data_IF_591838308134
#
_entry.id   IF_591838308134
#
_cell.length_a   1.000
_cell.length_b   1.000
_cell.length_c   1.000
_cell.angle_alpha   90.00
_cell.angle_beta   90.00
_cell.angle_gamma   90.00
#
_symmetry.space_group_name_H-M   'P 1'
#
loop_
_entity.id
_entity.type
_entity.pdbx_description
1 polymer ?
#
# COMPACT_ATOMS: atom_id res chain seq x y z
N UNK A 1 10.91 11.23 -25.44
CA UNK A 1 11.28 12.67 -26.17
C UNK A 1 9.88 13.47 -25.90
N UNK A 2 10.27 15.15 -25.92
CA UNK A 2 9.03 15.73 -25.44
C UNK A 2 8.64 16.58 -26.94
N UNK A 3 7.52 17.07 -26.78
CA UNK A 3 7.13 17.34 -27.95
C UNK A 3 6.95 18.87 -27.25
N UNK A 4 7.56 19.94 -28.65
CA UNK A 4 7.71 20.76 -28.49
C UNK A 4 6.52 21.53 -27.78
N UNK A 5 5.48 21.83 -28.15
CA UNK A 5 4.41 21.98 -28.08
C UNK A 5 2.99 21.17 -27.09
N UNK A 6 2.59 21.61 -26.05
CA UNK A 6 1.18 20.58 -25.61
C UNK A 6 -0.05 20.93 -26.14
N UNK A 7 -0.73 20.02 -26.98
CA UNK A 7 -1.19 19.70 -27.70
C UNK A 7 -2.66 19.48 -27.10
N UNK A 8 -2.78 19.56 -25.53
CA UNK A 8 -3.64 19.01 -25.14
C UNK A 8 -4.95 20.78 -24.61
N UNK A 9 -6.13 20.31 -24.19
CA UNK A 9 -6.49 21.58 -23.98
C UNK A 9 -7.56 21.29 -22.73
N UNK A 10 -7.06 21.49 -21.59
CA UNK A 10 -7.58 21.40 -20.33
C UNK A 10 -8.81 22.59 -20.24
N UNK A 11 -10.09 21.65 -19.73
CA UNK A 11 -11.02 22.71 -19.10
C UNK A 11 -10.98 23.90 -18.69
N UNK A 12 -9.59 23.81 -17.34
CA UNK A 12 -9.36 24.70 -16.89
C UNK A 12 -7.58 24.51 -16.94
N UNK A 13 -7.25 26.01 -17.09
CA UNK A 13 -5.79 25.77 -16.91
C UNK A 13 -4.84 25.77 -15.73
N UNK A 14 -5.91 25.74 -14.75
CA UNK A 14 -5.26 25.96 -13.39
C UNK A 14 -5.21 24.29 -13.30
N UNK A 15 -5.80 23.15 -13.83
CA UNK A 15 -5.60 21.90 -13.63
C UNK A 15 -4.17 21.25 -14.27
N UNK A 16 -3.64 22.41 -14.86
CA UNK A 16 -2.70 22.21 -15.73
C UNK A 16 -1.34 22.04 -14.55
N UNK A 17 -1.24 22.95 -13.33
CA UNK A 17 -0.56 23.50 -12.41
C UNK A 17 -0.58 22.06 -11.19
N UNK A 18 0.27 21.31 -10.73
CA UNK A 18 0.67 20.37 -9.87
C UNK A 18 2.27 20.80 -9.17
N UNK A 19 2.55 20.72 -8.12
CA UNK A 19 4.11 20.87 -7.60
C UNK A 19 4.37 19.57 -7.01
N UNK A 20 5.21 18.54 -7.97
CA UNK A 20 6.08 17.37 -7.23
C UNK A 20 7.29 17.84 -6.24
N UNK A 21 7.60 17.04 -5.30
CA UNK A 21 8.56 16.73 -4.43
C UNK A 21 9.99 16.63 -5.60
N UNK A 22 11.11 17.21 -5.32
CA UNK A 22 12.51 17.15 -5.81
C UNK A 22 13.00 16.99 -4.45
N UNK A 23 13.11 17.11 -3.13
CA UNK A 23 13.79 16.90 -2.47
C UNK A 23 13.73 15.50 -1.63
N UNK A 24 15.08 15.28 -1.58
CA UNK A 24 15.18 13.57 -1.27
C UNK A 24 15.30 13.74 0.29
N UNK A 25 15.90 14.86 1.08
CA UNK A 25 15.70 14.47 1.97
C UNK A 25 14.19 15.05 2.88
N UNK A 26 13.46 15.28 1.95
CA UNK A 26 11.44 15.26 2.13
C UNK A 26 11.27 13.79 2.26
N UNK A 27 11.71 12.83 1.60
CA UNK A 27 11.17 11.88 0.88
C UNK A 27 12.35 10.49 2.00
N UNK A 28 13.28 11.10 2.66
CA UNK A 28 13.85 10.14 3.75
C UNK A 28 13.15 10.40 5.19
N UNK A 29 12.42 11.33 5.28
CA UNK A 29 11.61 11.30 6.73
C UNK A 29 10.43 10.86 6.78
N UNK A 30 10.23 10.67 5.25
CA UNK A 30 8.80 9.77 5.07
C UNK A 30 9.22 8.38 5.23
N UNK A 31 10.25 7.97 4.62
CA UNK A 31 11.03 6.61 4.42
C UNK A 31 10.69 6.03 6.43
N UNK A 32 11.57 6.94 6.78
CA UNK A 32 12.00 6.59 8.91
C UNK A 32 10.71 7.03 9.24
N UNK A 33 9.59 8.31 8.81
CA UNK A 33 8.17 7.65 9.58
C UNK A 33 7.32 6.42 9.17
N UNK A 34 7.38 5.95 7.83
CA UNK A 34 7.13 4.83 7.54
C UNK A 34 7.66 3.31 7.96
N UNK A 35 9.29 3.07 7.96
CA UNK A 35 9.42 1.88 8.52
C UNK A 35 10.14 2.06 9.92
N UNK A 36 10.47 3.60 10.71
CA UNK A 36 11.41 3.49 11.55
C UNK A 36 12.29 4.25 11.51
N UNK A 37 13.20 4.12 12.99
CA UNK A 37 14.51 4.84 12.94
C UNK A 37 15.45 3.61 11.34
N UNK A 38 16.28 4.67 10.92
CA UNK A 38 16.91 3.97 10.09
C UNK A 38 16.41 3.57 8.80
N UNK A 39 14.88 3.51 8.66
CA UNK A 39 14.34 3.18 7.44
C UNK A 39 14.66 4.22 5.65
N UNK A 40 15.14 4.84 5.98
CA UNK A 40 15.68 5.81 4.44
C UNK A 40 17.18 4.85 3.74
N UNK A 41 17.46 4.43 4.88
CA UNK A 41 18.40 3.18 4.17
C UNK A 41 18.04 2.08 3.97
N UNK A 42 16.63 1.77 4.00
CA UNK A 42 16.43 0.03 3.76
C UNK A 42 16.25 -0.36 2.13
N UNK A 43 16.60 1.37 1.31
CA UNK A 43 16.17 1.22 -0.38
C UNK A 43 17.60 1.84 -1.07
N UNK A 44 17.91 1.78 -1.57
CA UNK A 44 18.87 2.41 -2.75
C UNK A 44 18.30 4.17 -3.14
N UNK A 45 18.50 5.02 -3.36
CA UNK A 45 17.68 6.32 -3.46
C UNK A 45 16.78 6.50 -4.99
N UNK A 46 17.51 5.36 -5.75
CA UNK A 46 16.58 5.14 -7.20
C UNK A 46 15.52 4.67 -6.67
N UNK A 47 15.50 3.51 -6.03
CA UNK A 47 14.31 2.61 -5.63
C UNK A 47 12.95 3.27 -4.91
N UNK A 48 13.96 4.43 -3.61
CA UNK A 48 12.96 4.85 -3.09
C UNK A 48 12.24 5.99 -3.83
N UNK A 49 13.01 6.61 -5.16
CA UNK A 49 12.28 7.30 -5.81
C UNK A 49 11.10 6.03 -6.79
N UNK A 50 11.48 5.30 -7.35
CA UNK A 50 10.37 4.47 -7.82
C UNK A 50 9.43 3.85 -7.43
N UNK A 51 9.54 3.28 -6.13
CA UNK A 51 8.19 3.41 -5.11
C UNK A 51 7.61 4.20 -5.05
N UNK A 52 7.66 5.57 -4.96
CA UNK A 52 6.86 6.89 -4.69
C UNK A 52 6.37 7.72 -5.98
N UNK A 53 6.52 6.77 -7.16
CA UNK A 53 6.20 7.14 -8.31
C UNK A 53 5.09 7.03 -8.63
N UNK A 54 4.06 7.31 -9.22
CA UNK A 54 3.18 6.83 -10.01
C UNK A 54 2.77 7.27 -11.23
N UNK A 55 2.68 6.37 -12.24
CA UNK A 55 2.58 6.13 -13.61
C UNK A 55 1.99 7.35 -14.35
N UNK A 56 0.95 7.89 -13.46
CA UNK A 56 0.06 9.33 -14.27
C UNK A 56 1.45 10.46 -13.96
N UNK A 57 2.44 10.20 -13.22
CA UNK A 57 3.43 11.34 -13.54
C UNK A 57 4.28 11.07 -14.96
N UNK A 58 4.55 12.53 -14.98
CA UNK A 58 5.27 12.81 -16.38
C UNK A 58 5.21 11.37 -17.80
N UNK A 59 3.60 11.46 -17.97
CA UNK A 59 2.68 10.18 -18.80
C UNK A 59 4.04 8.79 -18.57
N UNK A 60 4.50 8.85 -17.72
CA UNK A 60 5.01 7.19 -17.21
C UNK A 60 6.39 7.15 -17.72
N UNK A 61 7.34 8.65 -18.03
CA UNK A 61 8.53 8.22 -18.80
C UNK A 61 9.40 8.17 -18.10
N UNK A 62 9.33 8.52 -16.53
CA UNK A 62 9.80 8.10 -15.71
C UNK A 62 9.50 6.55 -14.71
N UNK A 63 10.35 5.68 -14.45
CA UNK A 63 10.14 4.69 -13.80
C UNK A 63 9.03 4.98 -12.70
N UNK A 64 7.81 4.08 -12.71
CA UNK A 64 6.41 3.77 -12.20
C UNK A 64 6.32 2.52 -11.10
N UNK A 65 5.50 2.94 -10.24
CA UNK A 65 5.75 2.13 -9.15
C UNK A 65 4.54 1.06 -9.12
N UNK A 66 3.56 0.17 -10.13
CA UNK A 66 3.12 -0.54 -10.73
C UNK A 66 3.32 -2.45 -10.21
N UNK A 67 4.60 -2.47 -10.53
CA UNK A 67 5.01 -3.85 -10.54
C UNK A 67 5.24 -3.69 -9.21
N UNK A 68 6.18 -3.15 -8.60
CA UNK A 68 6.53 -3.18 -7.35
C UNK A 68 5.31 -3.24 -6.14
N UNK A 69 4.30 -2.34 -6.27
CA UNK A 69 2.68 -2.52 -5.82
C UNK A 69 2.04 -3.60 -6.34
N UNK A 70 2.55 -4.39 -7.18
CA UNK A 70 1.81 -5.81 -7.52
C UNK A 70 2.50 -6.62 -6.22
N UNK A 71 3.36 -7.13 -6.46
CA UNK A 71 4.71 -7.50 -5.74
C UNK A 71 3.82 -7.22 -4.04
N UNK A 72 4.04 -5.93 -3.69
CA UNK A 72 3.72 -5.55 -2.70
C UNK A 72 2.47 -6.09 -1.78
N UNK A 73 1.68 -5.71 -2.62
CA UNK A 73 0.09 -5.91 -2.37
C UNK A 73 -0.06 -7.86 -2.04
N UNK A 74 0.47 -8.44 -2.97
CA UNK A 74 0.63 -10.46 -2.86
C UNK A 74 1.25 -10.72 -1.20
N UNK A 75 2.46 -9.71 -0.84
CA UNK A 75 2.98 -9.73 0.18
C UNK A 75 2.27 -9.17 1.16
N UNK A 76 1.92 -8.32 1.62
CA UNK A 76 0.84 -7.90 2.00
C UNK A 76 -0.60 -8.82 2.32
N UNK A 77 -1.15 -8.95 1.46
CA UNK A 77 -2.39 -10.20 1.38
C UNK A 77 -1.72 -11.58 2.32
N UNK A 78 -0.38 -11.56 1.76
CA UNK A 78 0.09 -13.19 2.63
C UNK A 78 -0.09 -12.75 4.26
N UNK A 79 0.80 -11.71 4.36
CA UNK A 79 0.88 -11.27 5.64
C UNK A 79 0.09 -11.17 6.60
N UNK A 80 -1.33 -10.52 6.26
CA UNK A 80 -2.87 -10.48 6.63
C UNK A 80 -3.42 -11.85 6.60
N UNK A 81 -3.20 -12.36 6.03
CA UNK A 81 -4.31 -13.94 5.86
C UNK A 81 -3.32 -14.48 7.02
N UNK A 82 -1.35 -14.72 7.33
CA UNK A 82 -0.82 -15.32 8.51
C UNK A 82 -1.63 -14.93 9.95
N UNK A 83 -2.21 -13.84 9.69
CA UNK A 83 -2.31 -12.84 10.86
C UNK A 83 -3.68 -13.33 11.49
N UNK A 84 -4.48 -13.55 10.47
CA UNK A 84 -6.28 -13.98 10.62
C UNK A 84 -5.68 -15.36 10.77
N UNK A 85 -5.06 -16.13 10.71
CA UNK A 85 -5.13 -18.01 10.40
C UNK A 85 -4.43 -17.98 11.98
N UNK A 86 -3.26 -16.98 12.82
CA UNK A 86 -2.74 -17.31 13.67
C UNK A 86 -4.05 -16.93 14.62
N UNK A 87 -4.75 -16.51 14.79
CA UNK A 87 -6.01 -16.45 16.20
C UNK A 87 -6.67 -17.12 16.80
N UNK A 88 -7.15 -17.15 17.92
CA UNK A 88 -7.85 -18.29 18.30
C UNK A 88 -9.38 -18.15 17.08
N UNK A 89 -9.83 -19.47 17.04
CA UNK A 89 -11.00 -19.62 16.06
C UNK A 89 -12.44 -18.65 16.68
N UNK A 90 -12.45 -17.42 15.44
CA UNK A 90 -13.35 -16.49 15.48
C UNK A 90 -14.85 -16.78 15.53
N UNK A 91 -15.35 -16.09 16.63
CA UNK A 91 -17.53 -16.31 16.15
C UNK A 91 -17.96 -16.00 15.11
N UNK A 92 -18.20 -17.33 14.69
CA UNK A 92 -18.70 -17.56 13.36
C UNK A 92 -17.90 -17.82 12.20
N UNK A 93 -16.84 -18.00 12.80
CA UNK A 93 -15.99 -18.87 11.28
C UNK A 93 -17.19 -19.95 10.95
N UNK A 94 -17.00 -21.06 11.88
CA UNK A 94 -17.76 -22.37 11.62
C UNK A 94 -19.40 -22.04 11.03
N UNK A 95 -19.82 -22.15 10.19
CA UNK A 95 -21.14 -22.37 9.49
C UNK A 95 -22.06 -23.39 9.69
N UNK A 96 -23.16 -23.10 9.91
CA UNK A 96 -24.44 -24.44 10.12
C UNK A 96 -24.57 -25.30 8.41
N UNK A 97 -24.17 -26.50 8.58
CA UNK A 97 -24.36 -27.14 7.43
C UNK A 97 -25.92 -27.65 7.35
N UNK A 98 -26.28 -27.44 5.80
CA UNK A 98 -27.49 -27.57 5.55
C UNK A 98 -27.84 -29.14 5.42
N UNK A 99 -27.29 -29.94 5.63
CA UNK A 99 -27.04 -31.74 5.58
C UNK A 99 -26.63 -31.95 6.80
N UNK A 100 -26.85 -31.02 8.07
CA UNK A 100 -26.63 -31.51 9.32
C UNK A 100 -25.32 -32.80 9.56
N UNK A 101 -23.98 -32.08 8.54
CA UNK A 101 -22.83 -33.05 8.85
C UNK A 101 -22.24 -32.22 10.04
N UNK A 102 -20.80 -32.91 10.36
CA UNK A 102 -20.21 -32.52 11.44
C UNK A 102 -19.02 -31.88 10.62
N UNK A 103 -18.68 -31.08 10.99
CA UNK A 103 -17.51 -30.69 10.50
C UNK A 103 -16.24 -31.35 10.98
N UNK A 104 -14.67 -31.70 10.72
CA UNK A 104 -14.00 -32.18 11.12
C UNK A 104 -13.35 -31.09 12.06
N UNK A 105 -13.27 -31.28 13.57
CA UNK A 105 -13.06 -30.48 14.16
C UNK A 105 -11.67 -30.56 14.86
N UNK A 106 -10.78 -29.90 14.18
CA UNK A 106 -9.04 -29.93 14.23
C UNK A 106 -8.88 -28.67 14.21
N UNK A 107 -7.69 -28.09 15.57
CA UNK A 107 -7.26 -27.01 15.94
C UNK A 107 -6.84 -26.47 14.65
N UNK A 108 -5.61 -26.83 14.06
CA UNK A 108 -5.40 -26.67 12.06
C UNK A 108 -6.09 -26.01 11.54
N UNK A 109 -7.18 -26.69 11.38
CA UNK A 109 -8.38 -26.40 10.22
C UNK A 109 -9.32 -25.09 10.90
N UNK A 110 -9.46 -25.45 12.03
CA UNK A 110 -10.52 -24.08 13.09
C UNK A 110 -9.99 -22.66 12.88
N UNK A 111 -8.66 -22.51 12.65
CA UNK A 111 -8.34 -20.92 12.51
C UNK A 111 -8.13 -20.76 11.13
N UNK A 112 -7.85 -21.92 10.24
CA UNK A 112 -8.38 -21.01 8.44
C UNK A 112 -10.04 -20.92 8.41
N UNK A 113 -10.63 -21.23 8.97
CA UNK A 113 -12.02 -21.13 9.06
C UNK A 113 -12.45 -19.12 9.88
N UNK A 114 -11.23 -18.82 10.25
CA UNK A 114 -11.34 -17.62 10.71
C UNK A 114 -11.55 -16.98 9.27
N UNK A 115 -11.11 -17.19 8.05
CA UNK A 115 -10.88 -16.37 6.62
C UNK A 115 -12.73 -16.31 5.86
N UNK A 116 -13.14 -17.10 6.70
CA UNK A 116 -15.11 -16.85 6.13
C UNK A 116 -15.45 -15.66 6.70
N UNK A 117 -14.88 -15.02 8.33
CA UNK A 117 -15.45 -14.10 9.18
C UNK A 117 -14.63 -12.46 8.43
N UNK A 118 -13.49 -12.83 8.38
CA UNK A 118 -12.02 -11.82 8.06
C UNK A 118 -11.55 -12.44 6.62
N UNK A 119 -11.90 -10.67 6.06
CA UNK A 119 -10.58 -11.17 5.14
C UNK A 119 -9.31 -10.42 5.12
N UNK A 120 -8.15 -10.77 4.29
CA UNK A 120 -7.06 -9.59 3.87
C UNK A 120 -7.31 -8.24 3.80
N UNK A 121 -8.30 -8.23 3.24
CA UNK A 121 -8.86 -6.77 2.82
C UNK A 121 -9.26 -5.91 4.04
N UNK A 122 -10.01 -6.59 4.70
CA UNK A 122 -10.43 -6.14 6.03
C UNK A 122 -9.47 -5.39 7.01
N UNK A 123 -8.46 -6.13 6.88
CA UNK A 123 -7.17 -6.11 7.78
C UNK A 123 -5.71 -4.95 7.34
N UNK A 124 -5.82 -4.90 6.24
CA UNK A 124 -5.25 -4.22 5.16
C UNK A 124 -5.54 -3.19 3.89
N UNK A 125 -6.92 -3.02 4.54
CA UNK A 125 -7.83 -2.69 2.96
C UNK A 125 -6.73 -1.10 2.61
N UNK A 126 -7.63 -0.99 1.05
CA UNK A 126 -7.51 0.62 0.77
C UNK A 126 -7.35 1.63 1.68
N UNK A 127 -8.42 1.84 2.55
CA UNK A 127 -8.66 2.84 3.35
C UNK A 127 -8.08 3.06 4.51
N UNK A 128 -7.58 1.91 4.62
CA UNK A 128 -6.32 1.95 5.93
C UNK A 128 -5.37 2.01 5.77
N UNK A 129 -4.73 1.54 4.55
CA UNK A 129 -3.54 2.05 3.72
C UNK A 129 -3.17 3.52 3.14
N UNK A 130 -4.67 3.88 3.05
CA UNK A 130 -4.42 5.70 2.38
C UNK A 130 -4.79 6.18 3.82
N UNK A 131 -4.56 5.94 5.06
CA UNK A 131 -5.03 6.30 6.44
C UNK A 131 -3.55 6.44 7.19
N UNK A 132 -2.54 5.30 6.68
CA UNK A 132 -1.64 5.52 6.99
C UNK A 132 -0.71 6.18 6.09
N UNK A 133 -1.00 6.45 4.88
CA UNK A 133 -0.07 7.24 3.86
C UNK A 133 -0.54 8.66 4.39
N UNK A 134 -1.55 9.00 4.76
CA UNK A 134 -1.74 10.54 5.10
C UNK A 134 -1.14 10.87 6.65
N UNK A 135 -1.19 9.58 7.37
CA UNK A 135 -0.46 9.81 8.40
C UNK A 135 1.20 10.07 8.47
N UNK A 136 1.52 9.26 7.79
CA UNK A 136 3.27 9.61 7.51
C UNK A 136 3.61 10.42 6.45
N UNK A 137 2.56 11.50 5.92
CA UNK A 137 3.18 12.81 5.18
C UNK A 137 2.96 12.24 3.25
N UNK A 138 2.75 10.90 3.36
CA UNK A 138 3.33 10.58 1.88
C UNK A 138 2.76 11.15 0.55
N UNK A 139 1.50 11.76 0.96
CA UNK A 139 0.89 12.61 0.02
C UNK A 139 1.86 13.87 -0.60
N UNK A 140 2.91 14.44 0.44
CA UNK A 140 3.72 15.46 0.36
C UNK A 140 5.04 14.79 -0.98
N UNK A 141 5.67 13.68 -0.43
CA UNK A 141 6.38 13.35 -1.33
C UNK A 141 5.87 12.68 -2.62
N UNK A 142 5.15 12.29 -2.86
CA UNK A 142 4.68 11.22 -3.94
C UNK A 142 4.59 12.23 -5.57
N UNK A 143 4.91 11.47 -6.16
CA UNK A 143 5.09 12.03 -7.92
C UNK A 143 4.17 11.63 -8.53
N UNK A 144 2.85 12.60 -8.49
CA UNK A 144 1.94 11.98 -9.16
C UNK A 144 0.85 13.08 -9.93
N UNK A 145 0.10 12.81 -10.68
CA UNK A 145 -0.38 14.26 -11.58
C UNK A 145 -2.41 13.75 -11.22
N UNK A 146 -2.68 14.56 -10.21
CA UNK A 146 -4.12 14.42 -10.05
C UNK A 146 -5.06 14.64 -11.11
N UNK A 147 -6.27 14.77 -11.52
CA UNK A 147 -6.80 14.80 -12.43
C UNK A 147 -7.79 16.20 -12.20
N UNK A 148 -8.25 16.57 -10.88
CA UNK A 148 -8.49 17.58 -10.12
C UNK A 148 -7.77 18.29 -8.97
N UNK A 149 -6.99 19.28 -9.08
CA UNK A 149 -6.00 19.09 -8.10
C UNK A 149 -6.74 20.06 -7.25
N UNK A 150 -7.61 20.56 -7.53
CA UNK A 150 -8.26 21.20 -6.35
C UNK A 150 -9.80 20.08 -5.14
N UNK A 151 -9.77 19.07 -5.94
CA UNK A 151 -10.66 17.47 -5.34
C UNK A 151 -9.95 16.70 -5.97
N UNK A 152 -8.42 16.07 -4.24
CA UNK A 152 -7.81 15.05 -4.65
C UNK A 152 -8.84 13.68 -4.59
N UNK A 153 -9.84 13.74 -3.60
CA UNK A 153 -10.41 12.29 -3.13
C UNK A 153 -10.79 12.00 -4.59
N UNK A 154 -11.95 12.63 -5.64
CA UNK A 154 -12.21 12.38 -7.00
C UNK A 154 -11.13 12.33 -8.39
N UNK A 155 -9.72 12.30 -7.60
CA UNK A 155 -8.81 12.24 -8.35
C UNK A 155 -7.95 10.99 -8.27
N UNK A 156 -8.69 10.42 -7.40
CA UNK A 156 -8.21 8.72 -6.97
C UNK A 156 -6.91 8.59 -5.57
N UNK A 157 -6.61 9.67 -5.25
CA UNK A 157 -5.52 9.89 -4.37
C UNK A 157 -5.84 8.93 -3.41
N UNK A 158 -6.75 8.00 -2.95
CA UNK A 158 -6.89 7.00 -2.07
C UNK A 158 -5.73 5.63 -2.74
N UNK A 159 -6.28 5.66 -4.10
CA UNK A 159 -5.20 4.47 -4.82
C UNK A 159 -3.77 4.49 -5.12
N UNK A 160 -3.52 6.10 -4.94
CA UNK A 160 -1.90 6.52 -5.62
C UNK A 160 -1.06 6.35 -4.55
N UNK A 161 -2.17 6.67 -3.34
CA UNK A 161 -1.19 6.73 -1.44
C UNK A 161 -0.98 4.74 -1.54
N UNK A 162 -2.35 4.52 -1.39
CA UNK A 162 -2.04 2.76 -1.21
C UNK A 162 -1.03 2.25 -2.18
N UNK A 163 -1.24 2.35 -3.37
CA UNK A 163 -0.08 1.73 -4.09
C UNK A 163 1.59 2.19 -3.79
N UNK A 164 1.80 3.39 -3.35
CA UNK A 164 2.73 3.40 -3.31
C UNK A 164 3.27 3.01 -1.54
N UNK A 165 2.29 2.52 -1.17
CA UNK A 165 2.57 1.55 0.10
C UNK A 165 2.98 0.62 -0.21
N UNK A 166 2.10 0.05 -0.92
CA UNK A 166 2.71 -1.80 -1.57
C UNK A 166 3.84 -1.39 -2.23
N UNK A 167 4.35 -0.57 -2.92
CA UNK A 167 5.15 -0.45 -3.59
C UNK A 167 6.48 -0.36 -3.15
N UNK A 168 6.46 0.35 -1.74
CA UNK A 168 7.68 0.55 -1.15
C UNK A 168 8.07 -1.19 0.05
N UNK A 169 6.71 -1.61 0.39
CA UNK A 169 6.41 -2.85 0.20
C UNK A 169 7.48 -4.11 -0.94
N UNK A 170 7.01 -4.21 -2.12
CA UNK A 170 7.30 -4.52 -2.80
C UNK A 170 9.19 -4.27 -3.02
N UNK A 171 9.12 -3.26 -3.43
CA UNK A 171 10.82 -2.75 -3.27
C UNK A 171 11.92 -3.95 -2.13
N UNK A 172 11.29 -3.53 -1.10
CA UNK A 172 11.89 -4.05 0.04
C UNK A 172 11.76 -5.77 -0.19
N UNK A 173 10.80 -6.28 -0.46
CA UNK A 173 10.67 -7.86 -0.75
C UNK A 173 11.95 -7.81 -1.82
N UNK A 174 12.16 -7.44 -2.97
CA UNK A 174 12.89 -7.82 -3.90
C UNK A 174 14.39 -7.47 -3.37
N UNK A 175 14.52 -6.55 -2.58
CA UNK A 175 16.34 -5.78 -2.34
C UNK A 175 16.53 -6.65 -1.24
N UNK A 176 15.59 -6.87 0.06
CA UNK A 176 15.71 -8.02 1.24
C UNK A 176 15.50 -9.29 1.56
N UNK A 177 14.75 -9.87 0.74
CA UNK A 177 13.89 -10.65 0.59
C UNK A 177 12.94 -11.03 0.98
N UNK A 178 11.96 -11.89 1.63
CA UNK A 178 10.65 -12.25 1.80
C UNK A 178 10.22 -12.09 3.42
N UNK A 179 11.63 -12.42 4.05
CA UNK A 179 11.95 -12.67 5.79
C UNK A 179 11.55 -11.08 5.97
N UNK A 180 12.51 -10.41 5.61
CA UNK A 180 12.52 -8.98 6.53
C UNK A 180 11.20 -7.97 5.63
N UNK A 181 10.91 -8.63 4.59
CA UNK A 181 9.61 -7.82 4.16
C UNK A 181 8.52 -8.27 5.02
N UNK A 182 8.56 -9.36 5.69
CA UNK A 182 7.39 -9.67 6.02
C UNK A 182 7.49 -9.49 7.70
N UNK A 183 9.13 -9.23 8.19
CA UNK A 183 9.12 -8.15 9.35
C UNK A 183 8.77 -6.76 9.26
N UNK A 184 8.97 -6.61 8.37
CA UNK A 184 8.51 -4.79 8.01
C UNK A 184 7.12 -4.67 7.74
N UNK A 185 6.49 -5.60 7.28
CA UNK A 185 4.77 -5.65 7.45
C UNK A 185 4.38 -5.54 8.56
N UNK A 186 4.57 -7.19 9.54
CA UNK A 186 4.32 -6.91 10.96
C UNK A 186 4.31 -6.02 11.85
N UNK A 187 5.58 -5.58 11.94
CA UNK A 187 6.07 -4.28 12.93
C UNK A 187 5.70 -3.27 12.59
N UNK A 188 5.58 -2.32 11.44
CA UNK A 188 5.75 -0.97 11.25
C UNK A 188 4.21 -0.79 10.13
N UNK A 189 3.51 -2.19 9.56
CA UNK A 189 2.25 -1.62 8.66
C UNK A 189 1.15 -1.87 9.35
N UNK A 190 1.02 -3.62 10.31
CA UNK A 190 -0.39 -3.63 10.57
C UNK A 190 0.06 -3.14 11.88
N UNK A 191 1.13 -2.69 12.54
CA UNK A 191 0.99 -1.82 13.91
C UNK A 191 0.59 -0.36 14.02
N UNK A 192 0.56 -0.03 12.78
CA UNK A 192 0.04 1.33 12.58
C UNK A 192 -1.04 1.55 11.50
N UNK A 193 -1.30 0.23 11.11
CA UNK A 193 -3.07 0.16 10.78
C UNK A 193 -3.97 0.70 11.56
N UNK A 194 -5.21 1.27 11.12
CA UNK A 194 -6.20 1.35 12.02
C UNK A 194 -7.43 0.11 12.32
N UNK A 195 -7.19 -0.26 13.50
CA UNK A 195 -8.40 -1.35 14.00
C UNK A 195 -9.51 -1.19 13.90
N UNK A 196 -10.42 -1.87 13.49
CA UNK A 196 -11.74 -1.63 13.56
C UNK A 196 -11.75 -2.18 14.95
N UNK A 197 -12.46 -1.16 15.94
CA UNK A 197 -13.17 -0.98 17.21
C UNK A 197 -14.03 -2.20 17.41
#
# INVERSE_FOLDING_TARGET
MKAPLQLDFAKSPRNKVWAVNNDPARLDDVYNRLLGPGGSKMLPEELKWLAVTHKSFDQGRRGFNDRLALLGRLTMVMEATKEIVSKEPLAGSILPDQFDRQPLNDAQLLAVDNLNVMGPRDVMGKDKLYQLANKVGLLEVVRWKPRLPKRLESSGVEVVLSSAIMAIVGAITLQHGAAVAAQVVRERILAQVPKDN
#
